data_IF_373506779438
#
_entry.id   IF_373506779438
#
_cell.length_a   1.000
_cell.length_b   1.000
_cell.length_c   1.000
_cell.angle_alpha   90.00
_cell.angle_beta   90.00
_cell.angle_gamma   90.00
#
_symmetry.space_group_name_H-M   'P 1'
#
loop_
_entity.id
_entity.type
_entity.pdbx_description
1 polymer ?
#
# COMPACT_ATOMS: atom_id res chain seq x y z
N UNK A 1 58.36 4.07 -0.59
CA UNK A 1 57.15 4.26 -1.15
C UNK A 1 56.31 3.18 -0.35
N UNK A 2 55.63 3.98 0.19
CA UNK A 2 54.08 3.31 0.85
C UNK A 2 53.28 2.66 0.04
N UNK A 3 53.53 1.51 0.52
CA UNK A 3 52.16 0.39 -0.74
C UNK A 3 50.61 1.36 -0.42
N UNK A 4 50.04 1.49 -1.89
CA UNK A 4 48.50 1.80 -1.80
C UNK A 4 47.52 0.83 -0.98
N UNK A 5 47.36 0.80 0.45
CA UNK A 5 46.36 -0.37 0.87
C UNK A 5 45.14 -0.23 0.06
N UNK A 6 45.07 -1.24 -0.67
CA UNK A 6 43.57 -1.50 -1.33
C UNK A 6 42.62 -1.18 -0.78
N UNK A 7 41.31 -0.37 -1.26
CA UNK A 7 40.12 0.44 0.31
C UNK A 7 39.42 -0.90 0.74
N UNK A 8 39.58 -0.75 1.63
CA UNK A 8 38.77 -2.00 2.15
C UNK A 8 37.40 -2.12 1.58
N UNK A 9 36.92 -3.69 0.65
CA UNK A 9 35.81 -4.15 0.26
C UNK A 9 34.44 -4.02 1.44
N UNK A 10 33.58 -3.13 1.02
CA UNK A 10 32.38 -2.80 2.19
C UNK A 10 31.69 -3.87 1.64
N UNK A 11 30.62 -4.34 2.54
CA UNK A 11 29.22 -4.85 1.57
C UNK A 11 28.49 -3.62 1.40
N UNK A 12 27.75 -4.49 0.35
CA UNK A 12 26.68 -3.34 -0.17
C UNK A 12 25.60 -2.39 0.49
N UNK A 13 25.17 -3.25 1.63
CA UNK A 13 24.45 -3.28 2.56
C UNK A 13 24.85 -1.67 3.26
N UNK A 14 26.25 -1.44 3.70
CA UNK A 14 26.88 -0.80 4.65
C UNK A 14 27.07 0.14 4.03
N UNK A 15 27.33 -0.06 1.95
CA UNK A 15 28.36 0.80 1.71
C UNK A 15 27.17 2.00 0.72
N UNK A 16 25.66 1.62 0.59
CA UNK A 16 24.47 2.27 -0.04
C UNK A 16 24.53 3.23 1.72
N UNK A 17 24.13 2.70 2.54
CA UNK A 17 24.11 3.91 3.77
C UNK A 17 25.49 4.68 3.89
N UNK A 18 26.85 4.42 4.02
CA UNK A 18 27.73 5.27 4.05
C UNK A 18 27.44 5.86 2.98
N UNK A 19 27.61 6.07 1.72
CA UNK A 19 27.17 7.02 0.71
C UNK A 19 25.81 7.41 0.52
N UNK A 20 24.42 7.71 1.69
CA UNK A 20 23.66 8.24 1.54
C UNK A 20 22.84 7.81 0.47
N UNK A 21 23.05 6.93 0.15
CA UNK A 21 21.85 6.38 -0.91
C UNK A 21 20.81 5.19 -0.37
N UNK A 22 21.14 4.72 1.11
CA UNK A 22 19.83 4.38 1.64
C UNK A 22 20.03 4.99 3.29
N UNK A 23 19.16 5.44 4.03
CA UNK A 23 19.05 5.79 5.56
C UNK A 23 19.24 4.60 6.51
N UNK A 24 18.78 3.25 5.67
CA UNK A 24 18.74 2.15 6.91
C UNK A 24 19.42 1.08 6.42
N UNK A 25 20.45 -0.06 6.44
CA UNK A 25 20.30 -1.22 6.45
C UNK A 25 19.48 -2.00 5.71
N UNK A 26 18.51 -2.14 6.40
CA UNK A 26 16.89 -2.61 6.60
C UNK A 26 16.42 -1.70 4.72
N UNK A 27 16.65 -0.30 4.62
CA UNK A 27 15.98 0.12 2.88
C UNK A 27 17.19 -0.41 2.21
N UNK A 28 18.44 -0.06 2.53
CA UNK A 28 19.55 -1.21 1.74
C UNK A 28 18.87 -2.22 1.02
N UNK A 29 18.53 -3.21 1.94
CA UNK A 29 18.07 -4.61 1.45
C UNK A 29 17.19 -4.84 0.98
N UNK A 30 16.31 -3.58 1.04
CA UNK A 30 14.43 -3.89 0.11
C UNK A 30 15.26 -3.08 -1.40
N UNK A 31 16.36 -2.30 -1.37
CA UNK A 31 16.42 -1.60 -2.59
C UNK A 31 16.91 -2.73 -4.00
N UNK A 32 18.05 -3.38 -3.08
CA UNK A 32 18.64 -4.44 -3.32
C UNK A 32 17.05 -5.27 -4.04
N UNK A 33 16.92 -5.75 -3.10
CA UNK A 33 15.49 -7.03 -3.16
C UNK A 33 14.95 -6.73 -4.75
N UNK A 34 14.62 -5.66 -4.74
CA UNK A 34 13.55 -4.99 -5.29
C UNK A 34 14.53 -4.81 -7.18
N UNK A 35 15.94 -5.31 -6.91
CA UNK A 35 16.58 -5.01 -8.14
C UNK A 35 16.62 -3.29 -8.51
N UNK A 36 16.67 -2.12 -8.03
CA UNK A 36 16.83 -0.47 -7.67
C UNK A 36 18.41 -0.56 -7.68
N UNK A 37 19.09 -1.31 -7.35
CA UNK A 37 20.23 -0.96 -7.05
C UNK A 37 21.37 -1.34 -8.47
N UNK A 38 21.72 -0.42 -8.92
CA UNK A 38 23.01 -1.30 -9.71
C UNK A 38 24.28 -0.63 -9.22
N UNK A 39 25.27 -1.77 -9.53
CA UNK A 39 26.76 -1.38 -9.14
C UNK A 39 27.53 -1.80 -10.47
N UNK A 40 28.36 -0.99 -10.99
CA UNK A 40 29.31 -0.49 -11.88
C UNK A 40 28.09 -1.01 -13.34
N UNK A 41 27.17 -0.49 -13.72
CA UNK A 41 25.90 -0.46 -14.71
C UNK A 41 25.48 -2.18 -14.29
N UNK A 42 26.10 -2.77 -13.95
CA UNK A 42 25.03 -4.16 -13.32
C UNK A 42 24.30 -4.23 -12.12
N UNK A 43 22.91 -4.62 -12.42
CA UNK A 43 21.81 -5.26 -11.06
C UNK A 43 22.78 -5.94 -10.16
N UNK A 44 22.35 -5.50 -8.43
CA UNK A 44 23.34 -5.78 -7.76
C UNK A 44 21.59 -7.01 -7.11
N UNK A 45 22.22 -7.67 -6.79
CA UNK A 45 21.28 -9.27 -6.80
C UNK A 45 21.17 -9.59 -4.88
N UNK A 46 22.34 -9.28 -4.41
CA UNK A 46 22.64 -9.28 -3.00
C UNK A 46 23.43 -8.48 -2.16
N UNK A 47 22.84 -7.58 -1.06
CA UNK A 47 23.07 -7.07 -0.07
C UNK A 47 24.44 -7.17 0.58
N UNK A 48 24.72 -8.98 0.67
CA UNK A 48 26.35 -8.91 0.38
C UNK A 48 27.38 -8.91 0.02
N UNK A 49 26.51 -8.41 -1.73
CA UNK A 49 27.90 -7.96 -2.53
C UNK A 49 28.99 -7.22 -2.12
N UNK A 50 30.23 -7.83 -2.17
CA UNK A 50 31.43 -6.72 -1.29
C UNK A 50 31.51 -5.72 -2.70
N UNK A 51 31.45 -4.22 -2.38
CA UNK A 51 31.97 -3.05 -2.99
C UNK A 51 32.93 -2.15 -2.78
N UNK A 52 33.60 -1.89 -3.92
CA UNK A 52 34.66 -1.08 -3.52
C UNK A 52 34.64 0.28 -3.32
N UNK A 53 35.46 1.22 -2.72
CA UNK A 53 35.30 2.52 -2.31
C UNK A 53 34.75 3.51 -3.61
N UNK A 54 35.71 2.77 -4.64
CA UNK A 54 35.76 3.56 -5.77
C UNK A 54 34.34 2.91 -6.92
N UNK A 55 34.44 2.02 -6.89
CA UNK A 55 32.55 1.50 -7.53
C UNK A 55 31.60 2.47 -7.36
N UNK A 56 31.18 2.97 -8.60
CA UNK A 56 30.04 3.54 -9.06
C UNK A 56 28.81 2.25 -8.68
N UNK A 57 27.60 3.08 -7.58
CA UNK A 57 26.84 2.53 -6.86
C UNK A 57 25.47 3.21 -7.12
N UNK A 58 24.55 3.11 -8.21
CA UNK A 58 23.47 4.03 -8.42
C UNK A 58 22.19 2.94 -7.72
N UNK A 59 21.15 3.90 -7.18
CA UNK A 59 19.94 3.43 -7.36
C UNK A 59 18.67 4.43 -8.35
N UNK A 60 17.83 3.13 -8.79
CA UNK A 60 17.21 3.99 -9.47
C UNK A 60 16.00 4.78 -9.17
N UNK A 61 15.66 5.53 -9.64
CA UNK A 61 14.59 6.76 -9.15
C UNK A 61 14.71 7.21 -7.40
N UNK A 62 13.11 7.49 -7.19
CA UNK A 62 13.38 8.32 -6.21
C UNK A 62 12.66 7.25 -4.94
N UNK A 63 13.39 5.55 -4.79
CA UNK A 63 13.54 4.92 -3.93
C UNK A 63 14.26 5.03 -2.93
N UNK A 64 15.18 5.92 -3.23
CA UNK A 64 16.15 6.05 -2.04
C UNK A 64 15.36 7.33 -1.01
N UNK A 65 14.40 7.92 -1.74
CA UNK A 65 13.44 8.56 -0.48
C UNK A 65 12.41 8.18 -0.19
N UNK A 66 11.92 7.00 -0.59
CA UNK A 66 10.65 6.45 0.20
C UNK A 66 10.89 5.78 1.36
N UNK A 67 10.36 6.22 2.10
CA UNK A 67 9.97 5.58 3.90
C UNK A 67 9.68 3.78 3.94
N UNK A 68 8.70 3.47 3.02
CA UNK A 68 8.63 2.17 2.87
C UNK A 68 7.99 1.59 1.63
N UNK A 69 8.54 0.45 1.42
CA UNK A 69 7.86 -0.41 0.66
C UNK A 69 6.05 -0.30 0.26
N UNK A 70 5.37 0.36 1.10
CA UNK A 70 3.95 0.45 1.06
C UNK A 70 3.83 1.57 -0.01
N UNK A 71 4.48 2.80 0.43
CA UNK A 71 4.37 3.89 -0.81
C UNK A 71 4.21 3.60 -2.39
N UNK A 72 5.19 2.38 -2.69
CA UNK A 72 4.86 2.11 -3.69
C UNK A 72 3.91 1.71 -4.31
N UNK A 73 3.00 1.19 -3.35
CA UNK A 73 1.61 0.90 -3.64
C UNK A 73 0.74 1.54 -3.69
N UNK A 74 0.78 2.75 -3.17
CA UNK A 74 -0.26 3.48 -3.14
C UNK A 74 0.30 4.59 -4.49
N UNK A 75 1.76 4.62 -4.66
CA UNK A 75 2.28 5.62 -6.05
C UNK A 75 1.54 4.55 -7.13
N UNK A 76 1.02 3.22 -7.32
CA UNK A 76 0.62 2.07 -7.98
C UNK A 76 -0.80 2.18 -8.19
N UNK A 77 -1.53 3.23 -7.32
CA UNK A 77 -2.98 3.36 -7.30
C UNK A 77 -3.20 4.82 -7.96
N UNK A 78 -2.07 5.60 -7.81
CA UNK A 78 -2.34 6.76 -8.13
C UNK A 78 -1.92 6.63 -10.04
N UNK A 79 -0.84 5.60 -10.48
CA UNK A 79 -0.43 5.71 -11.79
C UNK A 79 -1.92 5.07 -12.69
N UNK A 80 -2.58 3.74 -11.65
CA UNK A 80 -3.96 3.42 -12.19
C UNK A 80 -5.02 3.78 -12.37
N UNK A 81 -5.22 4.35 -11.43
CA UNK A 81 -6.60 5.40 -11.24
C UNK A 81 -6.38 6.89 -11.23
N UNK A 82 -4.98 7.36 -11.40
CA UNK A 82 -4.79 8.55 -11.51
C UNK A 82 -5.54 9.73 -12.78
N UNK A 83 -5.51 8.91 -14.13
CA UNK A 83 -5.92 9.05 -15.20
C UNK A 83 -7.79 9.08 -15.28
N UNK A 84 -8.19 8.12 -14.67
CA UNK A 84 -9.89 7.98 -14.24
C UNK A 84 -10.09 9.15 -13.35
N UNK A 85 -9.51 9.50 -12.41
CA UNK A 85 -9.63 10.63 -11.66
C UNK A 85 -9.47 10.58 -9.92
N UNK A 86 -8.93 9.68 -9.43
CA UNK A 86 -8.23 9.24 -8.77
C UNK A 86 -6.95 10.72 -8.24
N UNK A 87 -7.35 11.82 -7.11
CA UNK A 87 -6.13 12.40 -6.82
C UNK A 87 -7.08 12.66 -5.23
N UNK A 88 -5.78 13.33 -4.75
CA UNK A 88 -5.79 13.76 -3.23
C UNK A 88 -5.17 15.34 -3.30
N UNK A 89 -5.18 15.97 -4.27
CA UNK A 89 -4.65 17.65 -4.26
C UNK A 89 -5.82 18.13 -3.62
N UNK A 90 -4.76 19.12 -2.19
CA UNK A 90 -5.73 20.05 -1.51
C UNK A 90 -6.91 19.25 -0.54
N UNK A 91 -6.82 18.25 -0.55
CA UNK A 91 -7.72 16.80 0.13
C UNK A 91 -7.16 17.53 1.70
N UNK A 92 -8.01 16.96 3.03
CA UNK A 92 -8.03 16.75 4.09
C UNK A 92 -8.08 14.59 3.63
N UNK A 93 -6.53 14.22 4.10
CA UNK A 93 -6.38 12.28 4.25
C UNK A 93 -6.52 11.71 5.95
N UNK A 94 -7.39 10.78 5.38
CA UNK A 94 -6.91 10.03 6.65
C UNK A 94 -6.31 8.53 6.08
N UNK A 95 -4.91 8.15 6.66
CA UNK A 95 -3.92 7.20 6.60
C UNK A 95 -4.53 6.00 7.84
N UNK A 96 -5.00 5.03 7.57
CA UNK A 96 -5.39 3.89 8.04
C UNK A 96 -4.79 3.29 8.17
N UNK A 97 -3.72 3.12 9.29
CA UNK A 97 -2.40 2.00 9.20
C UNK A 97 -1.25 2.62 9.08
N UNK A 98 -0.76 3.39 9.12
CA UNK A 98 -0.08 4.83 8.74
C UNK A 98 1.60 3.84 8.68
N UNK A 99 1.68 2.96 10.04
CA UNK A 99 2.86 2.38 9.86
C UNK A 99 4.28 3.54 10.35
N UNK A 100 5.31 3.33 8.92
CA UNK A 100 6.49 4.19 8.80
C UNK A 100 6.14 5.18 8.40
N UNK A 101 4.75 5.77 7.72
CA UNK A 101 4.63 6.85 7.00
C UNK A 101 4.79 6.76 5.56
N UNK A 102 4.56 5.69 4.74
CA UNK A 102 4.98 5.14 3.64
C UNK A 102 3.74 5.90 2.49
N UNK A 103 2.34 5.58 2.92
CA UNK A 103 1.30 6.26 2.54
C UNK A 103 0.99 7.92 2.41
N UNK A 104 1.29 8.23 3.75
CA UNK A 104 1.28 9.24 4.03
C UNK A 104 2.49 10.34 3.51
N UNK A 105 3.89 9.42 2.70
CA UNK A 105 4.81 10.51 2.44
C UNK A 105 4.19 10.27 0.62
N UNK A 106 3.83 9.66 0.22
CA UNK A 106 2.94 9.79 -1.24
C UNK A 106 1.89 10.58 -0.95
N UNK A 107 0.95 10.76 0.20
CA UNK A 107 -0.33 11.70 0.44
C UNK A 107 0.20 13.17 0.16
N UNK A 108 1.31 13.45 0.98
CA UNK A 108 1.81 14.39 0.92
C UNK A 108 2.26 14.94 -0.54
N UNK A 109 3.57 14.31 -1.25
CA UNK A 109 3.62 14.48 -2.41
C UNK A 109 2.77 14.88 -3.42
N UNK A 110 1.80 14.08 -3.73
CA UNK A 110 0.32 14.24 -4.41
C UNK A 110 -0.14 15.67 -3.75
N UNK A 111 -0.40 16.04 -2.84
CA UNK A 111 -0.55 17.66 -2.56
C UNK A 111 -1.63 17.60 -1.51
N UNK A 112 -1.81 16.81 -0.82
CA UNK A 112 -2.76 16.71 0.58
C UNK A 112 -2.38 17.97 1.33
N UNK A 113 -3.52 18.35 1.67
CA UNK A 113 -3.46 19.56 2.62
C UNK A 113 -3.33 19.17 4.33
N UNK A 114 -3.58 18.34 4.77
CA UNK A 114 -3.73 17.45 5.92
C UNK A 114 -3.80 15.93 5.86
N UNK A 115 -2.97 15.51 6.31
CA UNK A 115 -2.98 14.11 6.45
C UNK A 115 -3.17 13.76 8.17
N UNK A 116 -4.04 12.50 8.49
CA UNK A 116 -4.18 12.18 9.69
C UNK A 116 -3.67 10.74 9.84
N UNK A 117 -2.52 10.59 10.13
CA UNK A 117 -1.75 9.35 10.35
C UNK A 117 -2.04 8.13 11.55
N UNK A 118 -2.73 7.05 11.35
CA UNK A 118 -3.51 6.89 12.31
C UNK A 118 -2.82 5.11 12.33
N UNK A 119 -1.91 4.54 13.53
CA UNK A 119 -1.58 3.47 13.89
C UNK A 119 -1.81 3.13 15.10
N UNK A 120 -2.46 1.58 15.10
CA UNK A 120 -2.43 1.14 16.80
C UNK A 120 -0.87 0.93 17.48
N UNK A 121 -0.12 1.24 16.65
CA UNK A 121 1.24 1.14 17.12
C UNK A 121 1.84 3.23 17.60
N UNK A 122 2.97 3.03 18.08
CA UNK A 122 3.35 4.21 18.59
C UNK A 122 4.74 4.26 18.36
N UNK A 123 5.37 6.08 17.82
CA UNK A 123 6.47 6.20 17.46
C UNK A 123 6.66 5.32 16.58
N UNK A 124 5.75 4.76 15.25
CA UNK A 124 6.21 4.63 14.25
C UNK A 124 6.63 5.27 12.43
N UNK A 125 5.83 6.46 12.44
CA UNK A 125 6.32 6.88 11.71
C UNK A 125 8.01 7.55 11.82
N UNK A 126 8.23 7.99 10.21
CA UNK A 126 9.73 7.98 9.90
C UNK A 126 9.75 9.59 10.39
N UNK A 127 11.06 9.99 11.43
CA UNK A 127 11.16 11.33 11.60
C UNK A 127 10.66 12.66 10.99
N UNK A 128 10.75 12.11 9.61
CA UNK A 128 10.90 13.36 8.13
C UNK A 128 9.35 13.91 8.23
N UNK A 129 8.55 12.93 7.89
CA UNK A 129 7.34 12.55 8.15
C UNK A 129 6.37 13.13 9.12
N UNK A 130 6.66 12.45 10.32
CA UNK A 130 6.37 12.95 11.47
C UNK A 130 6.44 14.61 12.07
N UNK A 131 7.49 15.04 11.15
CA UNK A 131 8.05 16.52 11.24
C UNK A 131 7.11 17.41 10.58
N UNK A 132 6.75 16.82 9.30
CA UNK A 132 5.69 17.87 8.29
C UNK A 132 4.49 18.20 8.96
N UNK A 133 4.33 19.91 8.51
CA UNK A 133 3.35 20.73 8.87
C UNK A 133 1.77 20.12 9.17
N UNK A 134 1.74 19.66 7.96
CA UNK A 134 0.64 18.71 7.21
C UNK A 134 0.04 17.69 7.87
N UNK A 135 0.98 16.71 9.01
CA UNK A 135 0.48 15.34 9.14
C UNK A 135 0.40 15.51 10.93
N UNK A 136 -0.80 14.87 11.28
CA UNK A 136 -1.38 14.73 12.54
C UNK A 136 -1.00 13.15 12.86
N UNK A 137 -0.29 13.09 13.90
CA UNK A 137 0.10 11.74 14.49
C UNK A 137 -1.37 11.49 15.26
N UNK A 138 -1.49 10.03 14.97
CA UNK A 138 -2.78 9.51 15.59
C UNK A 138 -2.32 8.30 16.60
N UNK A 139 -0.83 8.05 16.38
CA UNK A 139 -0.46 6.60 17.00
C UNK A 139 -1.20 6.02 18.29
N UNK A 140 -1.05 5.04 18.66
CA UNK A 140 -2.23 4.35 19.64
C UNK A 140 -3.83 4.40 19.28
N UNK A 141 -4.05 4.61 18.10
CA UNK A 141 -5.37 4.92 17.33
C UNK A 141 -5.94 3.36 16.74
N UNK A 142 -7.22 2.87 17.37
CA UNK A 142 -7.35 1.86 16.39
C UNK A 142 -8.67 2.77 15.75
N UNK A 143 -8.87 1.66 14.09
CA UNK A 143 -9.76 2.00 13.32
C UNK A 143 -11.28 1.56 13.56
N UNK A 144 -11.35 0.68 14.64
CA UNK A 144 -12.39 -0.05 14.99
C UNK A 144 -13.13 0.91 16.07
N UNK A 145 -14.63 1.41 15.12
CA UNK A 145 -15.24 2.07 16.08
C UNK A 145 -14.63 3.98 15.87
N UNK A 146 -13.75 4.38 15.14
CA UNK A 146 -13.39 5.86 14.82
C UNK A 146 -14.49 5.95 14.50
N UNK A 147 -14.94 7.51 14.89
CA UNK A 147 -16.07 8.20 14.57
C UNK A 147 -15.41 9.51 14.24
N UNK A 148 -16.07 10.40 13.68
CA UNK A 148 -15.51 11.83 12.66
C UNK A 148 -15.06 12.46 13.69
N UNK A 149 -15.27 12.48 15.23
CA UNK A 149 -15.45 13.13 16.23
C UNK A 149 -13.99 13.40 16.49
N UNK A 150 -13.08 12.09 16.88
CA UNK A 150 -11.94 11.50 16.84
C UNK A 150 -11.24 11.92 16.20
N UNK A 151 -11.48 12.45 14.70
CA UNK A 151 -10.34 12.76 13.93
C UNK A 151 -10.90 14.21 13.41
N UNK A 152 -11.85 15.19 14.65
CA UNK A 152 -12.13 16.74 14.27
C UNK A 152 -12.85 16.94 12.81
N UNK A 153 -13.54 15.98 12.44
CA UNK A 153 -14.60 15.96 11.71
C UNK A 153 -14.08 14.89 10.51
N UNK A 154 -14.70 15.21 9.31
CA UNK A 154 -14.92 14.05 8.37
C UNK A 154 -13.52 14.63 7.70
N UNK A 155 -13.51 13.43 6.28
CA UNK A 155 -12.10 13.73 5.49
C UNK A 155 -12.60 13.30 3.92
N UNK A 156 -12.03 14.03 3.08
CA UNK A 156 -11.78 14.22 1.56
C UNK A 156 -11.63 12.67 1.29
N UNK A 157 -10.74 12.09 1.80
CA UNK A 157 -9.86 10.73 1.32
C UNK A 157 -9.01 10.34 2.14
N UNK A 158 -9.75 8.27 2.14
CA UNK A 158 -9.29 7.83 2.94
C UNK A 158 -8.12 7.08 2.37
N UNK A 159 -7.36 6.33 3.14
CA UNK A 159 -6.51 5.77 2.25
C UNK A 159 -5.99 4.22 3.53
N UNK A 160 -6.14 2.93 3.36
CA UNK A 160 -5.40 1.95 4.17
C UNK A 160 -4.87 0.74 3.78
N UNK A 161 -3.63 0.65 4.56
CA UNK A 161 -2.81 -0.84 4.56
C UNK A 161 -2.62 -1.24 5.37
N UNK A 162 -4.32 -1.37 5.95
CA UNK A 162 -4.07 -2.44 7.16
C UNK A 162 -3.22 -3.83 7.66
N UNK A 163 -3.09 -4.26 8.33
CA UNK A 163 -2.54 -5.57 8.43
C UNK A 163 -3.13 -6.41 9.65
N UNK A 164 -3.63 -7.59 10.07
CA UNK A 164 -3.78 -8.66 10.95
C UNK A 164 -5.46 -8.57 11.55
N UNK A 165 -6.18 -7.22 10.26
CA UNK A 165 -7.61 -7.48 10.55
C UNK A 165 -8.29 -7.21 9.31
N UNK A 166 -9.29 -7.54 9.32
CA UNK A 166 -10.11 -7.47 7.48
C UNK A 166 -11.12 -6.35 7.52
N UNK A 167 -10.46 -5.71 6.49
CA UNK A 167 -11.12 -4.88 6.08
C UNK A 167 -12.89 -4.32 6.35
N UNK A 168 -13.24 -5.30 6.03
CA UNK A 168 -14.61 -5.44 6.61
C UNK A 168 -14.83 -4.86 7.72
N UNK A 169 -14.18 -5.15 8.91
CA UNK A 169 -14.25 -4.20 10.10
C UNK A 169 -13.97 -3.12 9.88
N UNK A 170 -13.18 -2.31 9.33
CA UNK A 170 -12.96 -1.07 9.04
C UNK A 170 -13.70 -0.26 8.31
N UNK A 171 -14.51 -0.55 7.39
CA UNK A 171 -15.19 -0.42 6.03
C UNK A 171 -16.30 0.70 6.79
N UNK A 172 -16.94 0.41 8.25
CA UNK A 172 -17.65 1.23 8.92
C UNK A 172 -17.04 2.36 9.09
N UNK A 173 -15.94 2.07 9.37
CA UNK A 173 -15.36 3.56 10.18
C UNK A 173 -14.86 4.15 8.64
N UNK A 174 -14.40 3.88 8.09
CA UNK A 174 -14.06 4.35 6.67
C UNK A 174 -15.43 5.21 5.97
N UNK A 175 -16.16 4.40 5.96
CA UNK A 175 -17.78 5.22 5.41
C UNK A 175 -18.27 6.29 6.35
N UNK A 176 -17.89 6.16 7.63
CA UNK A 176 -18.52 6.79 8.94
C UNK A 176 -17.80 8.55 8.82
N UNK A 177 -16.05 8.30 8.33
CA UNK A 177 -14.92 9.29 8.18
C UNK A 177 -14.88 9.67 7.01
N UNK A 178 -15.58 9.60 5.96
CA UNK A 178 -15.60 10.08 4.90
C UNK A 178 -16.78 11.41 4.58
N UNK A 179 -16.46 11.94 4.01
CA UNK A 179 -17.59 13.06 3.66
C UNK A 179 -18.68 12.60 2.66
N UNK A 180 -19.45 13.51 2.31
CA UNK A 180 -20.32 12.93 1.02
C UNK A 180 -19.76 12.79 -0.65
N UNK A 181 -18.73 13.55 -0.22
CA UNK A 181 -18.43 13.29 -2.07
C UNK A 181 -17.12 12.53 -2.09
N UNK A 182 -16.96 11.72 -0.66
CA UNK A 182 -15.49 11.67 -0.24
C UNK A 182 -15.05 10.15 -1.19
N UNK A 183 -13.94 9.91 -1.04
CA UNK A 183 -13.46 8.30 -1.62
C UNK A 183 -12.27 7.81 -0.40
N UNK A 184 -11.94 6.68 -0.93
CA UNK A 184 -11.34 6.17 -0.18
C UNK A 184 -10.37 5.20 -1.76
N UNK A 185 -9.24 4.58 -1.12
CA UNK A 185 -8.15 3.56 -1.96
C UNK A 185 -7.76 2.95 -0.86
N UNK A 186 -8.36 1.39 -0.51
CA UNK A 186 -8.03 0.77 0.49
C UNK A 186 -6.88 -0.54 -0.50
N UNK A 187 -6.38 -1.15 0.20
CA UNK A 187 -5.61 -2.35 0.25
C UNK A 187 -6.71 -3.37 0.51
N UNK A 188 -6.78 -4.61 -0.45
CA UNK A 188 -7.07 -5.77 0.27
C UNK A 188 -6.41 -7.25 -0.07
N UNK A 189 -6.15 -7.16 1.12
CA UNK A 189 -5.07 -8.26 1.75
C UNK A 189 -6.09 -9.51 1.74
N UNK A 190 -5.88 -10.69 0.91
CA UNK A 190 -6.54 -12.16 0.89
C UNK A 190 -6.34 -12.72 2.36
N UNK A 191 -4.99 -12.86 2.93
CA UNK A 191 -4.45 -13.55 3.72
C UNK A 191 -5.29 -12.89 5.32
N UNK A 192 -6.19 -11.79 5.22
CA UNK A 192 -6.33 -11.33 6.19
C UNK A 192 -8.26 -11.17 6.46
N UNK A 193 -8.42 -11.89 5.07
CA UNK A 193 -9.52 -11.73 5.04
C UNK A 193 -10.43 -13.42 4.66
N UNK A 194 -9.46 -14.16 4.08
CA UNK A 194 -10.23 -15.89 3.70
C UNK A 194 -10.01 -16.02 5.07
N UNK A 195 -10.09 -15.98 6.50
CA UNK A 195 -9.77 -17.06 7.30
C UNK A 195 -8.89 -17.82 8.00
N UNK A 196 -8.71 -18.24 9.24
CA UNK A 196 -7.54 -19.10 9.58
C UNK A 196 -7.22 -20.66 8.51
N UNK A 197 -8.51 -21.03 8.04
CA UNK A 197 -8.67 -22.36 7.70
C UNK A 197 -7.89 -22.13 5.90
N UNK A 198 -7.99 -21.18 5.35
CA UNK A 198 -7.94 -21.21 4.23
C UNK A 198 -6.34 -20.39 3.81
N UNK A 199 -4.98 -19.80 4.83
CA UNK A 199 -4.23 -19.86 4.89
C UNK A 199 -3.07 -20.88 4.30
N UNK A 200 -2.57 -21.02 3.30
CA UNK A 200 -1.24 -21.98 2.49
C UNK A 200 -0.32 -21.98 3.90
N UNK A 201 0.73 -22.69 3.40
CA UNK A 201 2.33 -22.63 4.28
C UNK A 201 2.30 -21.49 4.35
N UNK A 202 2.91 -20.57 6.08
CA UNK A 202 3.60 -19.69 5.49
C UNK A 202 2.81 -17.79 5.79
N UNK A 203 0.98 -18.45 5.48
CA UNK A 203 0.46 -17.35 5.58
C UNK A 203 -0.26 -16.81 4.14
N UNK A 204 0.42 -17.35 3.21
CA UNK A 204 -0.07 -17.19 1.41
C UNK A 204 -0.77 -17.87 1.26
N UNK A 205 -2.16 -16.50 0.34
CA UNK A 205 -3.09 -17.34 -0.39
C UNK A 205 -2.72 -17.57 -1.71
N UNK A 206 -2.48 -18.97 -2.10
CA UNK A 206 -2.14 -19.45 -3.40
C UNK A 206 -3.56 -19.82 -4.20
N UNK A 207 -4.51 -20.07 -3.36
CA UNK A 207 -5.91 -20.40 -4.40
C UNK A 207 -6.37 -18.97 -4.95
N UNK A 208 -6.65 -18.88 -6.46
CA UNK A 208 -7.36 -17.95 -7.05
C UNK A 208 -8.92 -17.81 -6.85
N UNK A 209 -9.59 -18.70 -6.03
CA UNK A 209 -10.82 -18.92 -5.54
C UNK A 209 -10.93 -18.09 -4.39
N UNK A 210 -9.87 -18.50 -3.29
CA UNK A 210 -9.99 -17.99 -2.16
C UNK A 210 -9.61 -16.38 -2.08
N UNK A 211 -8.65 -15.89 -3.56
CA UNK A 211 -8.51 -14.08 -3.59
C UNK A 211 -9.76 -13.75 -4.03
N UNK A 212 -10.76 -14.69 -4.95
CA UNK A 212 -11.69 -13.92 -5.73
C UNK A 212 -12.77 -14.11 -4.19
N UNK A 213 -13.12 -14.88 -3.32
CA UNK A 213 -13.88 -15.18 -2.41
C UNK A 213 -13.29 -13.23 -1.79
N UNK A 214 -11.92 -13.42 -1.09
CA UNK A 214 -11.90 -12.25 -0.28
C UNK A 214 -12.51 -10.87 -0.96
N UNK A 215 -12.27 -10.76 -1.85
CA UNK A 215 -12.56 -9.49 -2.93
C UNK A 215 -14.13 -9.16 -2.57
N UNK A 216 -15.07 -10.24 -2.86
CA UNK A 216 -16.62 -10.44 -3.09
C UNK A 216 -16.75 -10.31 -1.83
N UNK A 217 -16.31 -10.18 -0.61
CA UNK A 217 -16.75 -10.22 0.93
C UNK A 217 -16.60 -8.94 1.33
N UNK A 218 -15.62 -8.31 0.14
CA UNK A 218 -15.21 -6.82 0.59
C UNK A 218 -16.09 -5.69 -0.02
N UNK A 219 -16.52 -5.95 -1.53
CA UNK A 219 -17.01 -5.83 -2.14
C UNK A 219 -19.01 -5.53 -1.66
N UNK A 220 -19.05 -7.35 -1.22
CA UNK A 220 -20.79 -6.93 -0.40
C UNK A 220 -20.90 -6.12 0.47
N UNK A 221 -19.67 -6.23 1.28
CA UNK A 221 -19.73 -5.09 2.59
C UNK A 221 -19.92 -3.77 2.01
N UNK A 222 -19.12 -3.23 1.06
CA UNK A 222 -18.77 -2.14 0.74
C UNK A 222 -20.06 -1.19 0.38
N UNK A 223 -20.71 -2.11 -0.72
CA UNK A 223 -22.12 -2.19 -1.52
C UNK A 223 -23.41 -2.04 -0.19
N UNK A 224 -22.93 -2.96 0.99
CA UNK A 224 -24.48 -2.77 1.72
C UNK A 224 -23.90 -1.44 2.82
N UNK A 225 -22.87 -0.83 3.08
CA UNK A 225 -22.39 0.69 3.67
C UNK A 225 -23.00 1.38 2.60
N UNK A 226 -23.65 1.21 1.41
CA UNK A 226 -23.91 2.28 0.59
C UNK A 226 -22.34 2.74 -0.47
N UNK A 227 -21.19 2.24 -0.42
CA UNK A 227 -19.88 2.52 -0.88
C UNK A 227 -19.80 1.98 -2.41
N UNK A 228 -20.07 3.26 -3.37
CA UNK A 228 -19.96 3.14 -4.90
C UNK A 228 -18.50 2.36 -5.34
N UNK A 229 -18.34 0.94 -5.71
CA UNK A 229 -16.78 0.89 -6.24
C UNK A 229 -16.26 1.71 -7.38
N UNK A 230 -15.34 2.44 -7.47
CA UNK A 230 -14.84 2.87 -9.00
C UNK A 230 -13.63 2.04 -9.28
N UNK A 231 -13.03 1.46 -8.56
CA UNK A 231 -12.07 0.45 -9.22
C UNK A 231 -11.69 -0.70 -8.63
N UNK A 232 -10.85 -1.73 -9.07
CA UNK A 232 -10.17 -2.37 -8.61
C UNK A 232 -9.21 -3.15 -9.75
N UNK A 233 -7.89 -2.61 -8.82
CA UNK A 233 -6.37 -3.49 -9.53
C UNK A 233 -5.97 -4.52 -8.57
N UNK A 234 -4.53 -4.89 -9.10
CA UNK A 234 -3.63 -5.37 -8.83
C UNK A 234 -2.75 -4.57 -8.13
N UNK A 235 -2.31 -4.56 -6.78
CA UNK A 235 -1.30 -3.69 -6.13
C UNK A 235 0.25 -4.11 -6.95
N UNK A 236 1.37 -3.26 -7.37
CA UNK A 236 1.89 -3.45 -8.28
C UNK A 236 3.37 -4.19 -7.74
N UNK A 237 3.25 -4.18 -6.36
CA UNK A 237 4.28 -5.10 -5.13
C UNK A 237 3.44 -5.91 -4.58
N UNK A 238 4.07 -7.01 -4.12
CA UNK A 238 3.61 -8.40 -3.47
C UNK A 238 3.69 -7.74 -1.84
N UNK A 239 2.68 -8.45 -1.19
CA UNK A 239 2.76 -8.31 0.37
C UNK A 239 3.88 -8.98 1.00
N UNK A 240 3.82 -8.94 2.02
CA UNK A 240 5.48 -9.19 2.88
C UNK A 240 5.65 -10.47 2.48
N UNK A 241 5.13 -12.13 2.71
CA UNK A 241 5.25 -12.94 2.70
C UNK A 241 5.08 -13.30 0.61
N UNK A 242 5.08 -12.80 -0.29
CA UNK A 242 4.72 -12.58 -1.52
C UNK A 242 2.95 -12.73 -1.59
N UNK A 243 2.20 -12.47 -0.71
CA UNK A 243 0.74 -12.02 -1.47
C UNK A 243 0.32 -11.46 -2.04
N UNK A 244 -0.42 -11.53 -3.14
CA UNK A 244 -1.26 -11.18 -4.27
C UNK A 244 -2.28 -9.81 -3.27
N UNK A 245 -1.85 -8.73 -3.46
CA UNK A 245 -2.98 -7.45 -2.76
C UNK A 245 -3.55 -6.83 -3.82
N UNK A 246 -4.74 -6.42 -3.55
CA UNK A 246 -5.47 -5.52 -4.64
C UNK A 246 -5.94 -4.09 -3.95
N UNK A 247 -5.89 -3.39 -4.72
CA UNK A 247 -6.08 -1.68 -4.78
C UNK A 247 -7.81 -1.67 -5.36
N UNK A 248 -8.34 -1.60 -4.29
CA UNK A 248 -10.07 -1.06 -3.87
C UNK A 248 -10.37 0.51 -3.93
N UNK A 249 -10.85 1.00 -5.50
CA UNK A 249 -11.14 2.78 -5.47
C UNK A 249 -12.48 2.56 -5.11
N UNK A 250 -12.91 3.02 -3.80
CA UNK A 250 -14.54 3.48 -3.26
C UNK A 250 -14.85 4.86 -3.01
N UNK A 251 -16.25 5.16 -3.51
CA UNK A 251 -17.19 6.40 -2.93
C UNK A 251 -17.98 6.15 -2.08
N UNK A 252 -17.79 7.45 -1.28
CA UNK A 252 -19.48 7.49 -0.34
C UNK A 252 -20.53 8.38 -1.27
N UNK A 253 -20.26 8.68 -2.50
CA UNK A 253 -21.86 9.10 -3.38
C UNK A 253 -22.12 7.32 -3.38
N UNK A 254 -23.70 8.06 -3.17
CA UNK A 254 -24.76 6.91 -3.78
C UNK A 254 -24.70 6.62 -5.33
N UNK A 255 -24.52 7.63 -5.65
CA UNK A 255 -24.90 7.76 -7.20
C UNK A 255 -23.64 6.94 -8.55
N UNK A 256 -22.88 6.66 -8.01
CA UNK A 256 -21.65 6.60 -8.62
C UNK A 256 -20.99 5.11 -7.98
N UNK A 257 -20.08 4.63 -9.62
CA UNK A 257 -19.37 3.26 -9.10
C UNK A 257 -20.15 2.00 -10.51
N UNK A 258 -19.54 0.95 -10.10
CA UNK A 258 -19.60 -0.11 -11.55
C UNK A 258 -20.36 -0.59 -10.85
N UNK A 259 -21.42 -1.60 -12.04
CA UNK A 259 -22.42 -2.26 -11.76
C UNK A 259 -21.94 -3.51 -10.79
N UNK A 260 -22.57 -4.39 -10.14
CA UNK A 260 -22.27 -5.21 -9.49
C UNK A 260 -21.62 -6.53 -10.72
N UNK A 261 -22.11 -6.51 -11.57
CA UNK A 261 -21.88 -7.57 -13.34
C UNK A 261 -20.66 -6.98 -12.90
N UNK A 262 -20.39 -6.09 -13.48
CA UNK A 262 -18.72 -5.18 -13.84
C UNK A 262 -17.62 -5.44 -12.70
N UNK A 263 -17.99 -5.51 -11.51
CA UNK A 263 -17.03 -5.75 -10.34
C UNK A 263 -16.93 -7.26 -10.27
N UNK A 264 -17.78 -8.43 -10.65
CA UNK A 264 -17.38 -9.51 -10.41
C UNK A 264 -16.60 -9.93 -11.79
N UNK A 265 -17.24 -9.69 -12.53
CA UNK A 265 -15.57 -9.64 -13.91
C UNK A 265 -14.41 -9.18 -14.06
N UNK A 266 -14.35 -8.15 -13.23
CA UNK A 266 -13.11 -7.53 -12.68
C UNK A 266 -12.43 -8.49 -11.59
N UNK A 267 -13.22 -8.78 -10.61
CA UNK A 267 -12.40 -9.83 -9.69
C UNK A 267 -12.35 -10.98 -10.30
N UNK A 268 -12.89 -11.66 -11.40
CA UNK A 268 -12.11 -12.85 -12.23
C UNK A 268 -11.59 -12.84 -13.04
N UNK A 269 -11.20 -11.78 -13.69
CA UNK A 269 -9.96 -10.83 -14.77
C UNK A 269 -8.75 -11.02 -13.80
N UNK A 270 -8.97 -10.32 -12.42
CA UNK A 270 -7.51 -10.28 -11.56
C UNK A 270 -7.27 -11.41 -10.67
N UNK A 271 -8.04 -12.69 -10.92
CA UNK A 271 -8.19 -13.91 -9.93
C UNK A 271 -7.70 -14.77 -10.81
N UNK A 272 -8.27 -14.44 -12.17
CA UNK A 272 -7.81 -16.18 -13.20
C UNK A 272 -8.79 -16.56 -12.83
N UNK A 273 -10.09 -16.64 -12.11
CA UNK A 273 -11.38 -17.70 -12.04
C UNK A 273 -12.15 -17.02 -13.49
N UNK A 274 -13.01 -17.96 -13.57
CA UNK A 274 -13.84 -18.22 -14.79
C UNK A 274 -15.54 -17.23 -13.87
N UNK A 275 -15.97 -16.51 -14.88
CA UNK A 275 -17.45 -15.96 -13.95
C UNK A 275 -17.80 -16.66 -14.55
N UNK A 276 -18.98 -17.50 -13.69
CA UNK A 276 -20.31 -18.33 -13.88
C UNK A 276 -21.51 -17.35 -14.67
N UNK A 277 -21.23 -16.91 -15.53
CA UNK A 277 -22.24 -16.85 -16.65
C UNK A 277 -23.34 -17.98 -16.54
N UNK A 278 -24.78 -17.40 -16.62
CA UNK A 278 -25.76 -18.48 -16.14
C UNK A 278 -25.97 -19.63 -17.36
N UNK A 279 -25.72 -20.88 -16.45
CA UNK A 279 -25.89 -22.18 -17.39
C UNK A 279 -27.71 -22.31 -16.59
N UNK A 280 -28.32 -20.98 -17.66
CA UNK A 280 -30.02 -21.69 -17.52
C UNK A 280 -30.00 -22.22 -18.70
N UNK A 281 -29.85 -23.79 -18.73
CA UNK A 281 -29.97 -24.70 -19.68
C UNK A 281 -31.50 -24.42 -19.72
N UNK A 282 -32.31 -24.02 -21.11
CA UNK A 282 -33.27 -24.63 -21.71
C UNK A 282 -33.77 -26.56 -20.89
N UNK A 283 -34.69 -26.24 -20.58
CA UNK A 283 -35.89 -27.56 -20.80
C UNK A 283 -36.82 -27.60 -21.74
#
# INVERSE_FOLDING_TARGET
MTEPTSPADARLDVALVARGLARSRGQAADLVARGAVTVAGRPATKVSLRVRADEEILVEGDDARLVSRAAHKLQGAFTTFGPQGWQVTSARCLDLGACTGGFTQVLLEQGATEVLALDVGHDQLDPEIAADPRVVDLSGTTVRGLVPADIDGRVDRVVADLSFISLRLALPAVRDCLDGAGEAMLLVKPQFEVGRARLGKHGVVTDPRARADALHGVLTDAAELGLGVLGIAQSPIAGGVGNVEYLLWLSARADVGMPWQAQLEQVAALTGTRTRTDTKGAR
#
